data_IF_571920409115
#
_entry.id   IF_571920409115
#
_cell.length_a   1.000
_cell.length_b   1.000
_cell.length_c   1.000
_cell.angle_alpha   90.00
_cell.angle_beta   90.00
_cell.angle_gamma   90.00
#
_symmetry.space_group_name_H-M   'P 1'
#
loop_
_entity.id
_entity.type
_entity.pdbx_description
1 polymer ?
#
# COMPACT_ATOMS: atom_id res chain seq x y z
N UNK A 1 -19.55 -16.25 22.44
CA UNK A 1 -20.68 -15.85 21.41
C UNK A 1 -19.74 -14.31 19.91
N UNK A 2 -19.50 -15.24 18.89
CA UNK A 2 -19.08 -14.22 18.03
C UNK A 2 -20.56 -13.41 18.32
N UNK A 3 -20.10 -11.84 17.91
CA UNK A 3 -21.00 -10.81 17.93
C UNK A 3 -21.51 -10.70 16.85
N UNK A 4 -22.52 -11.14 16.15
CA UNK A 4 -23.06 -10.81 14.67
C UNK A 4 -23.20 -9.75 14.51
N UNK A 5 -23.20 -8.36 15.32
CA UNK A 5 -23.48 -7.27 14.65
C UNK A 5 -22.04 -6.90 13.93
N UNK A 6 -21.34 -7.00 14.43
CA UNK A 6 -19.29 -6.77 13.73
C UNK A 6 -19.19 -7.93 12.74
N UNK A 7 -19.61 -8.48 12.18
CA UNK A 7 -19.53 -9.46 11.05
C UNK A 7 -19.56 -8.59 9.77
N UNK A 8 -20.39 -7.46 9.47
CA UNK A 8 -20.26 -6.90 7.92
C UNK A 8 -19.20 -6.30 8.39
N UNK A 9 -18.37 -5.24 9.94
CA UNK A 9 -17.53 -4.36 9.92
C UNK A 9 -15.96 -5.11 9.57
N UNK A 10 -16.18 -6.62 9.85
CA UNK A 10 -14.79 -7.32 9.80
C UNK A 10 -14.61 -7.94 8.11
N UNK A 11 -15.60 -8.04 7.35
CA UNK A 11 -15.56 -8.57 6.03
C UNK A 11 -15.43 -7.13 5.57
N UNK A 12 -15.78 -5.93 5.67
CA UNK A 12 -15.37 -4.78 5.13
C UNK A 12 -13.66 -4.69 5.03
N UNK A 13 -12.84 -4.93 6.38
CA UNK A 13 -11.89 -4.99 6.87
C UNK A 13 -11.14 -6.03 5.82
N UNK A 14 -11.39 -6.97 6.25
CA UNK A 14 -10.35 -8.10 5.30
C UNK A 14 -10.69 -8.00 3.70
N UNK A 15 -11.64 -7.19 2.95
CA UNK A 15 -11.60 -7.22 1.61
C UNK A 15 -11.05 -5.97 1.74
N UNK A 16 -11.16 -4.74 2.14
CA UNK A 16 -10.08 -3.87 2.12
C UNK A 16 -8.65 -4.11 2.17
N UNK A 17 -7.90 -4.73 2.85
CA UNK A 17 -6.89 -5.77 3.51
C UNK A 17 -6.56 -6.12 1.86
N UNK A 18 -7.06 -7.16 1.79
CA UNK A 18 -6.95 -8.27 0.49
C UNK A 18 -6.24 -6.95 -0.73
N UNK A 19 -7.61 -6.33 -1.14
CA UNK A 19 -7.48 -5.72 -2.13
C UNK A 19 -6.75 -4.98 -2.18
N UNK A 20 -6.25 -3.56 -1.21
CA UNK A 20 -5.26 -3.04 -0.97
C UNK A 20 -4.04 -3.43 -1.28
N UNK A 21 -3.47 -4.44 -0.20
CA UNK A 21 -2.59 -5.65 -0.63
C UNK A 21 -2.09 -5.80 -1.68
N UNK A 22 -3.10 -6.86 -2.90
CA UNK A 22 -3.13 -7.08 -3.91
C UNK A 22 -2.16 -6.25 -4.34
N UNK A 23 -3.06 -4.93 -4.95
CA UNK A 23 -2.87 -3.97 -5.59
C UNK A 23 -1.57 -3.43 -5.42
N UNK A 24 -1.28 -3.31 -4.23
CA UNK A 24 -0.17 -2.55 -4.17
C UNK A 24 1.43 -3.78 -3.94
N UNK A 25 1.08 -4.84 -3.87
CA UNK A 25 2.21 -6.08 -4.12
C UNK A 25 2.89 -6.12 -5.11
N UNK A 26 2.05 -6.59 -6.03
CA UNK A 26 2.95 -6.44 -7.86
C UNK A 26 4.06 -5.16 -7.55
N UNK A 27 4.02 -3.76 -7.06
CA UNK A 27 4.89 -2.83 -7.65
C UNK A 27 6.01 -2.84 -6.78
N UNK A 28 5.66 -3.41 -5.12
CA UNK A 28 6.62 -3.83 -3.93
C UNK A 28 7.49 -4.80 -4.64
N UNK A 29 7.12 -5.66 -5.46
CA UNK A 29 7.76 -7.02 -5.93
C UNK A 29 8.42 -6.77 -7.39
N UNK A 30 8.13 -5.71 -8.20
CA UNK A 30 9.06 -5.21 -9.11
C UNK A 30 10.46 -4.04 -7.96
N UNK A 31 9.81 -3.96 -7.63
CA UNK A 31 11.08 -2.83 -6.98
C UNK A 31 12.15 -3.51 -5.77
N UNK A 32 11.26 -4.79 -4.75
CA UNK A 32 12.36 -5.72 -3.86
C UNK A 32 12.60 -6.60 -5.54
N UNK A 33 12.36 -7.77 -5.96
CA UNK A 33 12.52 -8.63 -6.45
C UNK A 33 12.92 -8.48 -8.03
N UNK A 34 12.58 -7.63 -8.42
CA UNK A 34 12.14 -7.51 -9.93
C UNK A 34 11.16 -8.46 -10.95
N UNK A 35 10.52 -8.50 -9.99
CA UNK A 35 9.27 -9.14 -10.83
C UNK A 35 8.13 -7.92 -11.61
N UNK A 36 7.71 -9.05 -12.93
CA UNK A 36 6.79 -7.87 -13.52
C UNK A 36 7.96 -7.20 -14.26
N UNK A 37 9.06 -7.40 -14.78
CA UNK A 37 10.01 -7.02 -15.09
C UNK A 37 10.47 -5.33 -14.68
N UNK A 38 10.34 -5.30 -13.32
CA UNK A 38 10.88 -4.63 -12.40
C UNK A 38 12.60 -4.33 -12.11
N UNK A 39 13.04 -3.46 -11.65
CA UNK A 39 14.78 -3.07 -11.63
C UNK A 39 15.20 -4.27 -10.88
N UNK A 40 14.28 -4.84 -9.70
CA UNK A 40 14.98 -5.41 -8.48
C UNK A 40 15.38 -4.06 -7.65
N UNK A 41 16.22 -4.76 -6.73
CA UNK A 41 16.03 -4.01 -5.30
C UNK A 41 17.27 -3.04 -5.57
N UNK A 42 18.40 -3.64 -6.40
CA UNK A 42 19.49 -2.70 -6.24
C UNK A 42 18.98 -1.44 -8.07
N UNK A 43 18.45 -1.90 -8.66
CA UNK A 43 18.48 -0.50 -9.61
C UNK A 43 17.17 0.05 -9.50
N UNK A 44 16.13 -0.28 -8.23
CA UNK A 44 15.31 0.40 -7.70
C UNK A 44 15.97 1.73 -6.72
N UNK A 45 17.06 0.86 -5.82
CA UNK A 45 17.73 2.33 -4.96
C UNK A 45 18.49 2.94 -5.79
N UNK A 46 19.15 2.28 -6.68
CA UNK A 46 19.79 3.41 -7.72
C UNK A 46 18.89 4.57 -8.62
N UNK A 47 17.75 4.06 -9.10
CA UNK A 47 16.86 4.84 -9.46
C UNK A 47 16.44 6.02 -8.10
N UNK A 48 16.14 5.47 -7.41
CA UNK A 48 15.56 6.35 -6.16
C UNK A 48 16.47 7.37 -5.64
N UNK A 49 17.65 7.12 -5.18
CA UNK A 49 18.92 7.83 -4.96
C UNK A 49 19.73 8.45 -6.12
N UNK A 50 19.72 8.46 -6.71
CA UNK A 50 20.40 8.75 -8.14
C UNK A 50 19.45 9.65 -9.00
N UNK A 51 18.07 9.24 -9.36
CA UNK A 51 17.14 10.06 -10.28
C UNK A 51 16.52 10.97 -9.74
N UNK A 52 16.04 10.43 -8.73
CA UNK A 52 14.96 10.81 -7.92
C UNK A 52 15.29 11.73 -6.68
N UNK A 53 16.79 11.17 -6.25
CA UNK A 53 17.71 12.03 -5.08
C UNK A 53 16.92 11.83 -3.78
N UNK A 54 15.67 10.73 -3.58
CA UNK A 54 15.63 10.13 -2.07
C UNK A 54 16.74 10.25 -1.38
N UNK A 55 16.15 10.04 0.06
CA UNK A 55 17.74 9.53 1.13
C UNK A 55 17.38 8.03 0.92
N UNK A 56 18.50 7.70 0.57
CA UNK A 56 18.56 6.15 1.07
C UNK A 56 17.49 5.31 1.85
N UNK A 57 17.42 5.80 3.22
CA UNK A 57 16.31 4.81 4.07
C UNK A 57 14.73 5.20 3.63
N UNK A 58 14.83 6.31 2.92
CA UNK A 58 13.22 6.55 3.06
C UNK A 58 13.06 5.55 1.18
N UNK A 59 13.73 5.69 0.41
CA UNK A 59 14.04 4.65 -0.81
C UNK A 59 13.73 3.03 -0.19
N UNK A 60 14.70 2.81 0.61
CA UNK A 60 14.52 1.08 1.26
C UNK A 60 12.84 1.35 1.78
N UNK A 61 12.96 2.02 2.67
CA UNK A 61 11.47 2.15 3.34
C UNK A 61 10.15 2.02 2.25
N UNK A 62 10.68 2.39 1.21
CA UNK A 62 9.48 2.43 0.40
C UNK A 62 9.12 1.29 -0.28
N UNK A 63 10.56 0.37 -0.79
CA UNK A 63 10.76 -0.73 -0.86
C UNK A 63 10.12 -2.19 0.11
N UNK A 64 10.39 -1.96 1.23
CA UNK A 64 10.06 -2.25 2.15
C UNK A 64 8.64 -2.77 2.77
N UNK A 65 7.94 -1.49 2.47
CA UNK A 65 6.39 -1.00 2.87
C UNK A 65 5.65 -1.76 1.84
N UNK A 66 5.91 -1.34 0.57
CA UNK A 66 4.96 -2.16 -0.77
C UNK A 66 5.34 -2.97 -0.97
N UNK A 67 6.39 -4.05 -0.57
CA UNK A 67 7.03 -5.84 -0.75
C UNK A 67 6.00 -6.46 0.45
N UNK A 68 7.38 -6.21 1.63
CA UNK A 68 6.41 -6.82 3.01
C UNK A 68 5.34 -6.28 3.59
N UNK A 69 5.34 -4.57 3.42
CA UNK A 69 3.99 -4.57 4.24
C UNK A 69 2.51 -4.59 3.80
N UNK A 70 2.75 -5.02 2.02
CA UNK A 70 1.22 -5.27 1.45
C UNK A 70 1.16 -6.61 1.90
N UNK A 71 1.79 -7.88 2.57
CA UNK A 71 2.05 -8.89 3.14
C UNK A 71 1.39 -9.01 4.37
N UNK A 72 1.98 -8.31 5.02
CA UNK A 72 1.54 -7.65 6.29
C UNK A 72 -0.05 -7.31 7.11
N UNK A 73 -0.17 -6.54 5.47
CA UNK A 73 -1.84 -6.05 5.42
C UNK A 73 -2.57 -7.09 4.91
N UNK A 74 -2.35 -7.43 4.22
CA UNK A 74 -3.25 -8.82 3.94
C UNK A 74 -3.27 -9.89 5.17
N UNK A 75 -2.19 -9.94 5.70
CA UNK A 75 -2.48 -10.90 6.58
C UNK A 75 -3.13 -10.70 8.09
N UNK A 76 -3.19 -8.70 8.08
CA UNK A 76 -3.97 -8.21 9.25
C UNK A 76 -3.01 -8.12 10.51
N UNK A 77 -1.90 -7.67 10.19
CA UNK A 77 -0.48 -7.56 10.98
C UNK A 77 0.17 -6.05 11.00
N UNK A 78 -0.36 -5.24 12.00
CA UNK A 78 -0.23 -3.99 12.06
C UNK A 78 -1.22 -3.34 11.65
N UNK A 79 -2.24 -3.70 11.09
CA UNK A 79 -3.39 -2.75 10.18
C UNK A 79 -3.40 -1.65 10.35
N UNK A 80 -2.93 -0.79 11.67
CA UNK A 80 -3.68 0.93 11.01
C UNK A 80 -2.00 1.08 11.38
N UNK A 81 -1.16 0.63 11.65
CA UNK A 81 0.36 1.38 10.94
C UNK A 81 0.75 1.52 10.07
N UNK A 82 0.29 -0.01 9.13
CA UNK A 82 0.95 -0.10 7.92
C UNK A 82 -0.02 0.98 7.00
N UNK A 83 -1.80 1.18 7.18
CA UNK A 83 -2.58 1.89 6.51
C UNK A 83 -2.19 3.47 6.37
N UNK A 84 -1.86 4.03 8.20
CA UNK A 84 -1.10 5.04 8.35
C UNK A 84 0.44 5.43 7.35
N UNK A 85 1.01 4.26 6.95
CA UNK A 85 2.06 4.51 6.52
C UNK A 85 2.00 4.64 4.96
N UNK A 86 1.02 3.96 4.76
CA UNK A 86 0.41 3.56 3.29
C UNK A 86 -0.22 5.10 2.18
N UNK A 87 -1.16 5.70 3.44
CA UNK A 87 -1.45 7.58 3.64
C UNK A 87 0.01 8.08 2.82
N UNK A 88 0.88 8.13 3.92
CA UNK A 88 1.92 8.70 3.54
C UNK A 88 2.79 8.74 2.68
N UNK A 89 2.81 7.42 2.38
CA UNK A 89 3.59 6.70 0.98
C UNK A 89 2.60 7.04 -0.15
N UNK A 90 1.50 7.13 -0.30
CA UNK A 90 0.54 7.31 -1.66
C UNK A 90 1.01 9.15 -1.83
N UNK A 91 0.52 9.86 -0.86
CA UNK A 91 0.62 11.19 -0.53
C UNK A 91 2.07 11.29 -1.01
N UNK A 92 3.16 11.00 -0.73
CA UNK A 92 4.75 11.32 -1.26
C UNK A 92 4.61 11.40 -2.75
N UNK A 93 3.82 9.83 -3.38
CA UNK A 93 3.87 9.57 -5.26
C UNK A 93 3.26 10.50 -5.71
N UNK A 94 2.05 10.74 -5.25
CA UNK A 94 0.98 12.04 -5.89
C UNK A 94 2.17 13.29 -5.95
N UNK A 95 2.56 13.64 -4.83
CA UNK A 95 3.60 14.71 -5.18
C UNK A 95 4.31 15.10 -5.72
N UNK A 96 5.22 13.94 -5.52
CA UNK A 96 6.50 13.97 -6.05
C UNK A 96 6.39 13.69 -7.91
N UNK A 97 5.50 12.68 -8.28
CA UNK A 97 5.56 11.96 -9.37
C UNK A 97 4.15 11.63 -10.19
N UNK A 98 2.76 12.28 -9.84
CA UNK A 98 1.45 12.62 -10.65
C UNK A 98 0.76 13.61 -10.69
N UNK A 99 1.22 14.48 -9.47
CA UNK A 99 0.39 15.72 -9.62
C UNK A 99 0.47 16.46 -10.86
N UNK A 100 1.79 16.63 -11.63
CA UNK A 100 1.76 17.77 -12.75
C UNK A 100 1.07 16.90 -13.65
N UNK A 101 0.01 15.31 -13.91
CA UNK A 101 -0.24 14.84 -15.01
C UNK A 101 -1.65 15.01 -14.45
N UNK A 102 -2.20 15.57 -13.59
CA UNK A 102 -3.31 15.71 -13.25
C UNK A 102 -4.44 14.61 -12.50
N UNK A 103 -5.82 15.00 -12.38
CA UNK A 103 -6.44 14.05 -12.16
C UNK A 103 -6.52 12.27 -12.44
N UNK A 104 -6.82 12.33 -14.29
CA UNK A 104 -7.48 11.56 -14.64
C UNK A 104 -5.74 10.51 -14.87
N UNK A 105 -5.55 9.02 -15.08
CA UNK A 105 -4.53 8.05 -15.30
C UNK A 105 -4.95 8.61 -16.53
N UNK A 106 -3.74 7.93 -17.38
CA UNK A 106 -3.43 7.24 -18.71
C UNK A 106 -4.27 6.12 -19.22
N UNK A 107 -5.16 6.06 -18.94
CA UNK A 107 -5.77 4.72 -19.60
C UNK A 107 -5.41 4.49 -21.37
N UNK A 108 -5.58 5.66 -22.18
CA UNK A 108 -5.35 5.45 -23.28
C UNK A 108 -4.16 5.39 -24.02
N UNK A 109 -2.97 5.91 -23.63
CA UNK A 109 -1.67 6.31 -23.66
C UNK A 109 -1.20 7.74 -24.29
N UNK A 110 -2.64 8.44 -24.06
CA UNK A 110 -2.40 10.04 -24.67
C UNK A 110 -2.58 11.34 -23.92
N UNK A 111 -1.62 10.93 -22.46
CA UNK A 111 -0.73 11.46 -21.47
C UNK A 111 0.62 11.85 -21.57
N UNK A 112 1.27 12.31 -21.12
CA UNK A 112 2.77 12.17 -20.43
C UNK A 112 3.32 11.34 -19.40
N UNK A 113 2.18 10.85 -18.12
CA UNK A 113 2.27 10.50 -17.41
C UNK A 113 1.10 9.81 -17.16
N UNK A 114 1.36 8.91 -15.69
CA UNK A 114 -0.28 8.64 -15.04
C UNK A 114 -0.52 9.70 -14.30
N UNK A 115 -1.80 9.88 -14.27
CA UNK A 115 -2.45 11.18 -13.23
C UNK A 115 -2.81 10.15 -11.54
N UNK A 116 -3.35 11.46 -10.75
CA UNK A 116 -3.08 10.75 -9.09
C UNK A 116 -4.72 9.97 -8.40
N UNK A 117 -5.70 9.72 -9.35
CA UNK A 117 -7.01 9.09 -9.37
C UNK A 117 -6.59 7.75 -8.69
N UNK A 118 -5.56 6.75 -9.22
CA UNK A 118 -5.65 5.39 -8.34
C UNK A 118 -4.79 5.61 -7.11
N UNK A 119 -4.12 6.82 -6.93
CA UNK A 119 -4.16 6.84 -5.08
C UNK A 119 -4.83 7.53 -4.54
N UNK A 120 -5.89 8.06 -5.14
CA UNK A 120 -7.13 8.63 -4.23
C UNK A 120 -7.71 7.40 -3.50
N UNK A 121 -8.26 6.27 -4.22
CA UNK A 121 -8.90 5.07 -4.01
C UNK A 121 -8.14 4.14 -3.16
N UNK A 122 -6.89 4.69 -3.60
CA UNK A 122 -5.71 3.77 -2.03
C UNK A 122 -5.85 4.35 -0.89
N UNK A 123 -5.77 5.69 -0.75
CA UNK A 123 -5.56 6.26 0.35
C UNK A 123 -7.41 6.81 1.17
N UNK A 124 -8.40 6.14 0.39
CA UNK A 124 -9.35 5.74 0.64
C UNK A 124 -9.51 4.92 1.47
N UNK A 125 -9.02 3.84 0.64
CA UNK A 125 -9.59 2.25 1.32
C UNK A 125 -7.79 2.01 2.75
N UNK A 126 -7.01 2.91 2.59
CA UNK A 126 -6.04 2.90 3.64
C UNK A 126 -6.92 3.92 4.78
N UNK A 127 -7.29 4.87 4.84
CA UNK A 127 -8.04 5.49 5.70
C UNK A 127 -9.16 4.78 6.02
N UNK A 128 -9.83 3.98 5.69
CA UNK A 128 -11.20 2.96 6.18
C UNK A 128 -10.33 2.03 7.08
N UNK A 129 -8.97 1.31 6.87
CA UNK A 129 -8.67 0.10 7.76
C UNK A 129 -7.95 1.25 8.71
N UNK A 130 -7.77 2.90 9.04
CA UNK A 130 -6.72 3.39 9.57
C UNK A 130 -8.08 3.31 10.56
N UNK A 131 -9.54 3.04 10.75
CA UNK A 131 -10.86 3.55 11.31
C UNK A 131 -10.87 2.07 11.51
N UNK A 132 -10.74 1.51 10.85
CA UNK A 132 -12.10 -0.12 11.38
C UNK A 132 -10.89 -0.96 11.91
N UNK A 133 -9.58 -0.91 11.45
CA UNK A 133 -8.59 -1.85 12.04
C UNK A 133 -8.50 -2.94 11.38
N UNK A 134 -8.10 -3.88 12.08
CA UNK A 134 -7.38 -5.72 11.18
C UNK A 134 -9.20 -6.04 11.07
N UNK A 135 -10.03 -5.85 11.92
CA UNK A 135 -11.84 -6.74 12.18
C UNK A 135 -10.68 -8.11 12.54
N UNK A 136 -12.06 -9.08 12.67
CA UNK A 136 -11.78 -10.38 13.29
C UNK A 136 -10.80 -11.55 12.47
N UNK A 137 -10.89 -11.39 11.25
CA UNK A 137 -9.79 -12.36 10.33
C UNK A 137 -8.26 -11.74 10.52
N UNK A 138 -8.44 -10.64 11.43
CA UNK A 138 -6.65 -10.30 10.97
C UNK A 138 -5.86 -10.82 12.18
N UNK A 139 -4.35 -11.04 11.95
CA UNK A 139 -3.80 -12.54 12.56
C UNK A 139 -3.62 -11.77 14.17
N UNK A 140 -3.29 -10.13 13.88
CA UNK A 140 -2.68 -9.34 15.08
C UNK A 140 -3.95 -9.45 16.30
N UNK A 141 -5.52 -10.14 15.74
CA UNK A 141 -6.29 -10.03 16.81
C UNK A 141 -6.20 -11.46 17.29
N UNK A 142 -5.83 -12.59 16.93
CA UNK A 142 -5.48 -14.24 17.03
C UNK A 142 -4.46 -14.17 18.15
N UNK A 143 -3.61 -13.73 17.63
CA UNK A 143 -2.52 -13.30 18.88
C UNK A 143 -2.76 -12.49 19.93
N UNK A 144 -3.76 -12.34 20.46
CA UNK A 144 -4.06 -10.97 21.32
C UNK A 144 -5.21 -11.80 22.39
N UNK A 145 -6.15 -12.65 21.45
CA UNK A 145 -6.75 -13.84 22.23
C UNK A 145 -6.65 -14.66 22.57
N UNK A 146 -5.20 -15.22 22.23
CA UNK A 146 -4.84 -16.40 22.62
C UNK A 146 -3.68 -15.86 24.02
N UNK A 147 -3.35 -14.92 25.02
CA UNK A 147 -3.22 -14.97 26.07
C UNK A 147 -4.34 -14.40 26.96
#
# INVERSE_FOLDING_TARGET
>A
MKNSSLQPLSLAAITLRILLGLVVFPHGAQKLFGWFGGYGFTGTMQYFTGTVGLPWIIGFLVIMLESIGAIALIAGLGTRAIAAAYIILAVGIVFTSHVQHGFFSNWFGNQKGEGFEYFLLWIGMALALLMIGGGQYAVERIIKTSK
#
